data_IF_910659453263
#
_entry.id   IF_910659453263
#
_cell.length_a   1.000
_cell.length_b   1.000
_cell.length_c   1.000
_cell.angle_alpha   90.00
_cell.angle_beta   90.00
_cell.angle_gamma   90.00
#
_symmetry.space_group_name_H-M   'P 1'
#
loop_
_entity.id
_entity.type
_entity.pdbx_description
1 polymer ?
#
# COMPACT_ATOMS: atom_id res chain seq x y z
N UNK A 1 17.89 -89.01 36.47
CA UNK A 1 16.79 -88.22 35.91
C UNK A 1 16.80 -86.66 37.23
N UNK A 2 16.76 -86.99 38.54
CA UNK A 2 16.06 -85.74 38.98
C UNK A 2 17.10 -84.43 39.39
N UNK A 3 18.44 -84.71 39.24
CA UNK A 3 19.19 -83.22 39.25
C UNK A 3 19.36 -82.36 38.03
N UNK A 4 18.42 -82.32 36.58
CA UNK A 4 18.40 -82.17 35.62
C UNK A 4 16.77 -80.63 36.05
N UNK A 5 15.44 -81.52 36.52
CA UNK A 5 14.56 -81.07 37.17
C UNK A 5 14.87 -79.76 37.76
N UNK A 6 15.46 -80.06 38.93
CA UNK A 6 16.21 -79.18 40.10
C UNK A 6 17.13 -77.83 38.97
N UNK A 7 17.70 -77.87 38.21
CA UNK A 7 18.35 -76.65 37.50
C UNK A 7 17.65 -76.15 36.44
N UNK A 8 16.70 -77.13 35.71
CA UNK A 8 15.45 -75.88 35.27
C UNK A 8 14.28 -75.31 35.91
N UNK A 9 14.05 -75.55 37.23
CA UNK A 9 13.47 -74.70 38.23
C UNK A 9 13.74 -73.46 38.66
N UNK A 10 15.54 -73.46 39.10
CA UNK A 10 16.19 -72.52 39.84
C UNK A 10 16.18 -71.47 38.24
N UNK A 11 16.45 -72.00 37.12
CA UNK A 11 16.55 -71.00 35.79
C UNK A 11 14.73 -70.12 35.42
N UNK A 12 14.16 -70.86 36.03
CA UNK A 12 12.27 -70.53 35.28
C UNK A 12 12.34 -69.16 36.78
N UNK A 13 12.72 -69.91 38.03
CA UNK A 13 12.94 -68.40 38.87
C UNK A 13 13.65 -67.81 39.08
N UNK A 14 15.13 -67.48 38.66
CA UNK A 14 15.56 -66.14 38.01
C UNK A 14 15.20 -65.73 36.82
N UNK A 15 14.66 -66.30 35.57
CA UNK A 15 14.00 -65.59 35.19
C UNK A 15 12.80 -64.69 34.89
N UNK A 16 11.71 -65.24 36.05
CA UNK A 16 10.81 -64.58 36.67
C UNK A 16 10.94 -63.44 37.13
N UNK A 17 12.27 -63.85 38.32
CA UNK A 17 12.66 -62.83 39.26
C UNK A 17 13.12 -61.70 38.47
N UNK A 18 13.71 -61.88 37.04
CA UNK A 18 14.49 -60.61 36.41
C UNK A 18 13.57 -59.96 35.80
N UNK A 19 12.63 -60.59 35.30
CA UNK A 19 10.96 -60.16 34.49
C UNK A 19 10.81 -58.87 35.94
N UNK A 20 10.62 -59.72 36.82
CA UNK A 20 9.76 -58.68 37.75
C UNK A 20 10.61 -57.48 38.25
N UNK A 21 11.88 -57.93 38.46
CA UNK A 21 13.00 -56.45 38.37
C UNK A 21 12.94 -55.40 37.23
N UNK A 22 12.62 -56.06 36.06
CA UNK A 22 12.79 -55.45 35.14
C UNK A 22 10.82 -54.43 34.85
N UNK A 23 10.35 -55.12 35.52
CA UNK A 23 8.91 -54.40 35.54
C UNK A 23 8.96 -53.62 36.71
N UNK A 24 9.25 -54.13 37.70
CA UNK A 24 9.11 -52.83 38.91
C UNK A 24 10.19 -51.76 38.86
N UNK A 25 11.37 -52.03 37.90
CA UNK A 25 12.33 -50.95 37.96
C UNK A 25 11.81 -49.51 36.97
N UNK A 26 10.82 -50.53 35.28
CA UNK A 26 10.19 -49.61 34.81
C UNK A 26 9.35 -48.73 35.53
N UNK A 27 8.46 -49.45 36.00
CA UNK A 27 6.99 -48.63 37.08
C UNK A 27 7.92 -47.65 37.87
N UNK A 28 9.03 -48.07 38.77
CA UNK A 28 9.68 -47.07 39.78
C UNK A 28 9.93 -45.95 38.96
N UNK A 29 11.03 -46.46 38.39
CA UNK A 29 11.66 -44.83 37.24
C UNK A 29 10.56 -43.94 36.49
N UNK A 30 9.66 -44.65 36.18
CA UNK A 30 8.65 -43.89 35.61
C UNK A 30 7.78 -43.00 36.99
N UNK A 31 7.90 -43.37 37.86
CA UNK A 31 6.79 -42.23 38.97
C UNK A 31 8.60 -41.28 39.59
N UNK A 32 9.31 -42.07 39.77
CA UNK A 32 10.70 -41.26 40.15
C UNK A 32 11.20 -39.91 39.22
N UNK A 33 11.40 -40.78 38.13
CA UNK A 33 12.09 -39.70 37.39
C UNK A 33 10.86 -38.42 36.55
N UNK A 34 9.61 -39.07 36.50
CA UNK A 34 8.78 -38.34 36.08
C UNK A 34 8.85 -37.90 34.57
N UNK A 35 9.43 -38.95 33.66
CA UNK A 35 9.44 -38.96 31.86
C UNK A 35 8.63 -38.62 31.61
N UNK A 36 7.62 -36.83 31.83
CA UNK A 36 6.82 -36.99 30.83
C UNK A 36 7.67 -37.22 29.24
N UNK A 37 7.00 -37.95 28.27
CA UNK A 37 8.08 -37.61 27.19
C UNK A 37 8.06 -36.15 26.78
N UNK A 38 9.25 -35.55 26.56
CA UNK A 38 9.12 -34.42 26.09
C UNK A 38 7.90 -33.87 25.24
N UNK A 39 6.58 -33.52 25.19
CA UNK A 39 6.07 -32.99 24.19
C UNK A 39 7.40 -31.56 23.62
N UNK A 40 8.19 -31.83 22.99
CA UNK A 40 9.01 -30.96 22.56
C UNK A 40 7.45 -30.63 21.65
N UNK A 41 7.01 -29.61 21.68
CA UNK A 41 6.25 -28.70 21.07
C UNK A 41 7.08 -28.33 19.81
N UNK A 42 6.64 -29.42 18.86
CA UNK A 42 6.53 -29.23 17.57
C UNK A 42 5.55 -27.72 17.49
N UNK A 43 5.77 -27.02 17.51
CA UNK A 43 5.12 -25.61 16.94
C UNK A 43 5.74 -25.37 15.53
N UNK A 44 4.85 -25.62 15.06
CA UNK A 44 5.23 -26.53 13.91
C UNK A 44 5.89 -24.99 12.84
N UNK A 45 6.94 -25.14 12.18
CA UNK A 45 7.94 -24.22 12.20
C UNK A 45 7.77 -22.79 11.32
N UNK A 46 6.17 -23.32 10.80
CA UNK A 46 5.70 -22.08 10.38
C UNK A 46 5.10 -20.90 11.34
N UNK A 47 4.07 -21.30 12.29
CA UNK A 47 4.40 -20.80 13.40
C UNK A 47 5.04 -19.91 13.90
N UNK A 48 5.95 -20.57 14.18
CA UNK A 48 7.52 -19.75 15.04
C UNK A 48 7.93 -18.87 13.90
N UNK A 49 7.93 -18.97 12.21
CA UNK A 49 8.29 -18.33 11.34
C UNK A 49 7.35 -16.76 11.47
N UNK A 50 6.13 -16.81 11.59
CA UNK A 50 4.87 -15.95 11.78
C UNK A 50 5.26 -15.13 12.89
N UNK A 51 5.56 -15.80 14.18
CA UNK A 51 5.36 -14.89 15.67
C UNK A 51 6.38 -13.96 15.31
N UNK A 52 7.22 -14.91 15.41
CA UNK A 52 9.26 -14.15 15.28
C UNK A 52 8.93 -13.12 13.82
N UNK A 53 8.34 -12.89 12.84
CA UNK A 53 8.30 -11.77 11.84
C UNK A 53 7.73 -10.85 12.22
N UNK A 54 6.29 -11.48 12.94
CA UNK A 54 5.19 -10.40 13.64
C UNK A 54 6.04 -9.52 14.57
N UNK A 55 6.89 -10.18 15.64
CA UNK A 55 7.61 -9.65 16.90
C UNK A 55 8.26 -8.36 16.44
N UNK A 56 9.53 -9.20 15.03
CA UNK A 56 10.69 -8.22 14.73
C UNK A 56 10.41 -6.85 14.25
N UNK A 57 9.22 -7.49 13.01
CA UNK A 57 8.76 -5.99 12.05
C UNK A 57 7.85 -4.96 12.56
N UNK A 58 7.05 -5.74 13.57
CA UNK A 58 5.45 -5.04 13.65
C UNK A 58 5.72 -3.41 14.51
N UNK A 59 6.93 -3.37 15.20
CA UNK A 59 7.94 -2.00 15.27
C UNK A 59 8.28 -0.99 13.98
N UNK A 60 8.66 -1.50 13.26
CA UNK A 60 8.94 -1.41 11.96
C UNK A 60 7.77 -0.61 11.33
N UNK A 61 6.32 -0.97 11.47
CA UNK A 61 4.88 -0.56 10.89
C UNK A 61 4.47 0.47 11.56
N UNK A 62 3.92 0.81 10.56
CA UNK A 62 2.97 2.30 11.54
C UNK A 62 1.79 2.03 11.17
N UNK A 63 0.70 3.22 11.41
CA UNK A 63 -1.00 3.48 11.00
C UNK A 63 -0.46 4.91 10.49
N UNK A 64 -1.29 5.31 9.23
CA UNK A 64 -1.47 6.48 8.61
C UNK A 64 -3.01 6.36 9.02
N UNK A 65 -2.84 7.58 9.49
CA UNK A 65 -4.16 8.77 10.17
C UNK A 65 -4.35 10.19 9.35
N UNK A 66 -5.46 10.04 8.91
CA UNK A 66 -5.89 11.57 8.11
C UNK A 66 -6.93 12.38 9.38
N UNK A 67 -7.01 13.11 9.53
CA UNK A 67 -7.80 14.61 9.83
C UNK A 67 -8.06 15.94 8.52
N UNK A 68 -9.48 15.86 8.00
CA UNK A 68 -10.03 16.65 7.02
C UNK A 68 -10.31 17.63 8.26
N UNK A 69 -10.60 18.96 7.56
CA UNK A 69 -11.02 20.37 8.20
C UNK A 69 -12.34 19.53 8.49
N UNK A 70 -12.85 19.97 9.49
CA UNK A 70 -14.87 19.83 9.84
C UNK A 70 -15.37 20.87 8.77
N UNK A 71 -16.44 20.53 7.79
CA UNK A 71 -17.35 20.80 7.08
C UNK A 71 -18.51 20.85 7.51
N UNK A 72 -19.47 22.34 7.08
CA UNK A 72 -20.99 21.77 7.81
C UNK A 72 -22.20 21.45 6.49
N UNK A 73 -22.36 20.04 6.53
CA UNK A 73 -23.14 19.45 5.22
C UNK A 73 -24.76 19.91 5.88
N UNK A 74 -25.25 20.22 4.38
CA UNK A 74 -26.64 19.81 4.55
C UNK A 74 -27.22 19.00 4.49
N UNK A 75 -28.27 18.04 5.10
CA UNK A 75 -28.72 16.88 4.24
C UNK A 75 -30.13 16.95 4.31
N UNK A 76 -31.19 17.03 3.24
CA UNK A 76 -32.27 16.76 3.38
C UNK A 76 -33.09 15.50 3.48
N UNK A 77 -33.46 15.44 4.77
CA UNK A 77 -35.09 14.54 5.26
C UNK A 77 -36.14 14.59 4.63
N UNK A 78 -36.44 13.85 3.87
CA UNK A 78 -38.34 13.64 3.88
C UNK A 78 -38.99 14.17 4.84
N UNK A 79 -38.64 13.20 5.71
CA UNK A 79 -39.57 12.89 7.32
C UNK A 79 -38.95 14.39 8.24
N UNK A 80 -37.92 15.02 8.03
CA UNK A 80 -37.17 15.85 9.12
C UNK A 80 -36.82 17.32 8.11
N UNK A 81 -36.99 17.55 6.80
CA UNK A 81 -36.28 18.48 6.83
C UNK A 81 -34.99 19.14 6.20
N UNK A 82 -34.41 20.22 6.01
CA UNK A 82 -33.05 20.29 6.49
C UNK A 82 -32.25 20.21 7.76
N UNK A 83 -31.55 18.86 7.47
CA UNK A 83 -30.40 18.71 8.91
C UNK A 83 -29.43 18.94 8.69
N UNK A 84 -28.28 19.76 9.89
CA UNK A 84 -26.84 20.30 9.41
C UNK A 84 -26.21 18.96 10.22
N UNK A 85 -25.57 18.66 9.86
CA UNK A 85 -24.01 17.72 10.19
C UNK A 85 -23.10 17.98 9.90
N UNK A 86 -22.02 17.89 11.18
CA UNK A 86 -20.17 18.00 10.26
C UNK A 86 -19.84 16.78 10.22
N UNK A 87 -19.02 17.43 8.83
CA UNK A 87 -18.49 16.10 8.77
C UNK A 87 -17.09 16.59 8.33
N UNK A 88 -16.28 15.07 8.86
CA UNK A 88 -14.59 16.05 9.01
C UNK A 88 -14.36 16.09 10.28
N UNK A 89 -13.49 16.95 10.59
CA UNK A 89 -12.62 16.95 12.13
C UNK A 89 -12.70 16.01 13.12
N UNK A 90 -12.66 14.81 12.86
CA UNK A 90 -12.23 13.53 13.46
C UNK A 90 -11.21 12.85 12.99
N UNK A 91 -10.07 12.43 14.00
CA UNK A 91 -8.49 12.10 12.23
C UNK A 91 -9.20 10.38 12.61
N UNK A 92 -8.84 9.56 11.77
CA UNK A 92 -9.32 8.53 10.92
C UNK A 92 -8.20 7.71 10.91
N UNK A 93 -8.13 6.62 10.79
CA UNK A 93 -7.20 5.93 10.33
C UNK A 93 -7.62 4.87 8.81
N UNK A 94 -6.73 5.34 8.38
CA UNK A 94 -7.07 5.11 6.24
C UNK A 94 -5.72 4.69 5.66
N UNK A 95 -4.93 3.92 6.61
CA UNK A 95 -3.29 3.13 5.64
C UNK A 95 -2.99 2.71 6.53
N UNK A 96 -2.01 2.26 5.96
CA UNK A 96 -0.58 1.80 6.71
C UNK A 96 0.64 2.44 6.08
N UNK A 97 1.33 2.23 6.92
CA UNK A 97 3.14 2.54 6.24
C UNK A 97 4.17 1.70 6.90
N UNK A 98 4.93 1.98 6.54
CA UNK A 98 6.26 1.23 7.51
C UNK A 98 7.66 2.07 7.22
N UNK A 99 8.62 2.42 8.08
CA UNK A 99 9.90 3.04 8.61
C UNK A 99 10.52 2.48 8.02
N UNK A 100 11.63 3.13 6.84
CA UNK A 100 13.01 2.98 6.02
C UNK A 100 13.55 3.63 6.49
N UNK A 101 13.87 4.71 7.12
CA UNK A 101 14.45 4.95 8.19
C UNK A 101 14.80 5.22 9.24
N UNK A 102 15.89 5.56 10.09
CA UNK A 102 15.67 5.58 11.51
C UNK A 102 15.75 7.51 12.02
N UNK A 103 16.01 8.83 10.57
CA UNK A 103 15.45 9.70 10.98
C UNK A 103 14.14 9.79 10.72
N UNK A 104 13.34 9.43 10.42
CA UNK A 104 11.64 8.97 10.07
C UNK A 104 11.26 9.35 8.75
N UNK A 105 11.69 8.35 7.44
CA UNK A 105 11.21 8.20 6.49
C UNK A 105 10.02 6.90 6.59
N UNK A 106 9.34 7.11 6.12
CA UNK A 106 7.98 6.17 6.41
C UNK A 106 7.12 6.23 4.53
N UNK A 107 7.43 4.28 4.23
CA UNK A 107 6.98 4.33 2.83
C UNK A 107 5.38 4.11 3.36
N UNK A 108 4.13 4.57 2.43
CA UNK A 108 3.02 4.33 2.26
C UNK A 108 2.59 4.38 0.93
N UNK A 109 1.22 3.91 0.17
CA UNK A 109 0.78 4.14 -1.14
C UNK A 109 0.45 5.66 -1.23
N UNK A 110 0.46 6.27 -2.47
CA UNK A 110 0.58 7.74 -2.91
C UNK A 110 -1.39 7.58 -2.73
N UNK A 111 -2.14 6.56 -2.99
CA UNK A 111 -3.31 7.10 -2.50
C UNK A 111 -4.09 6.84 -1.10
N UNK A 112 -3.72 6.73 -0.50
CA UNK A 112 -3.24 6.64 1.31
C UNK A 112 -3.15 8.29 1.22
N UNK A 113 -2.51 8.69 0.96
CA UNK A 113 -1.69 10.32 1.37
C UNK A 113 -2.47 11.24 0.33
N UNK A 114 -3.54 11.07 -0.76
CA UNK A 114 -3.89 12.02 -1.93
C UNK A 114 -4.66 13.18 -1.51
N UNK A 115 -5.19 12.91 -0.83
CA UNK A 115 -6.10 14.48 -0.11
C UNK A 115 -4.69 15.38 0.83
N UNK A 116 -4.36 16.53 -0.69
CA UNK A 116 -3.09 17.49 -0.30
C UNK A 116 -3.87 18.57 1.14
N UNK A 117 -5.36 18.76 1.43
CA UNK A 117 -5.80 19.58 2.24
C UNK A 117 -5.93 18.99 3.72
N UNK A 118 -5.86 17.88 4.01
CA UNK A 118 -5.79 16.84 4.95
C UNK A 118 -4.65 17.19 5.48
N UNK A 119 -4.63 17.25 6.94
CA UNK A 119 -3.35 16.57 8.03
C UNK A 119 -3.40 15.28 8.19
N UNK A 120 -2.14 14.88 7.96
CA UNK A 120 -1.69 13.37 8.24
C UNK A 120 -1.05 13.05 9.49
N UNK A 121 -1.31 12.06 10.14
CA UNK A 121 -0.27 11.44 11.58
C UNK A 121 0.13 10.03 11.45
N UNK A 122 1.47 9.69 11.82
CA UNK A 122 1.70 8.11 11.80
C UNK A 122 1.48 7.64 13.20
N UNK A 123 0.96 6.65 13.40
CA UNK A 123 0.95 5.85 14.47
C UNK A 123 1.64 4.84 14.86
N UNK A 124 2.62 4.53 15.73
CA UNK A 124 3.14 3.58 16.08
C UNK A 124 2.72 2.46 16.96
N UNK A 125 3.48 1.40 17.12
CA UNK A 125 2.98 0.08 17.59
C UNK A 125 2.91 0.27 18.86
N UNK A 126 3.50 0.86 19.36
CA UNK A 126 3.31 1.61 20.57
C UNK A 126 2.65 2.97 21.27
N UNK A 127 1.00 3.11 20.09
CA UNK A 127 0.47 4.06 20.23
C UNK A 127 0.93 5.36 19.82
N UNK A 128 2.69 5.72 19.63
CA UNK A 128 3.05 7.24 19.57
C UNK A 128 2.71 7.75 18.16
N UNK A 129 2.52 8.92 18.44
CA UNK A 129 1.80 9.72 17.43
C UNK A 129 2.85 10.56 16.82
N UNK A 130 3.05 10.36 15.60
CA UNK A 130 4.07 11.62 15.06
C UNK A 130 3.20 12.58 13.74
N UNK A 131 3.38 13.60 14.06
CA UNK A 131 2.75 14.67 12.78
C UNK A 131 3.70 14.48 11.64
N UNK A 132 2.86 14.53 10.58
CA UNK A 132 3.73 14.20 9.34
C UNK A 132 4.07 15.83 8.48
N UNK A 133 5.42 15.89 8.73
CA UNK A 133 6.00 16.93 8.00
C UNK A 133 6.14 17.20 6.56
N UNK A 134 6.02 16.37 5.71
CA UNK A 134 6.58 16.44 4.40
C UNK A 134 6.30 15.54 4.04
N UNK A 135 5.04 15.34 2.74
CA UNK A 135 4.93 14.25 2.08
C UNK A 135 4.93 14.40 0.60
N UNK A 136 5.98 13.43 -0.30
CA UNK A 136 6.53 13.01 -1.23
C UNK A 136 5.91 12.18 -1.74
N UNK A 137 5.52 12.31 -3.07
CA UNK A 137 4.02 10.85 -3.96
C UNK A 137 5.21 10.98 -4.65
N UNK A 138 5.46 9.74 -5.28
CA UNK A 138 5.83 9.19 -6.54
C UNK A 138 4.75 9.79 -8.04
N UNK A 139 5.20 9.88 -8.42
CA UNK A 139 4.32 10.58 -10.15
C UNK A 139 4.00 8.71 -10.72
N UNK A 140 4.72 8.17 -10.61
CA UNK A 140 4.89 7.03 -11.81
C UNK A 140 4.49 6.10 -11.54
N UNK A 141 4.62 5.84 -9.82
CA UNK A 141 3.84 4.38 -9.30
C UNK A 141 2.79 4.99 -7.77
N UNK A 142 2.39 4.09 -7.31
CA UNK A 142 1.51 4.33 -6.21
C UNK A 142 2.10 4.08 -5.15
N UNK A 143 3.34 5.12 -5.00
CA UNK A 143 4.43 5.20 -3.49
C UNK A 143 4.31 6.36 -3.02
N UNK A 144 4.04 6.73 -2.00
CA UNK A 144 4.56 8.30 -0.81
C UNK A 144 5.48 7.62 -0.22
N UNK A 145 6.28 8.64 0.36
CA UNK A 145 7.49 9.06 1.39
C UNK A 145 6.59 10.21 2.37
N UNK A 146 6.89 9.88 3.63
CA UNK A 146 6.53 10.53 4.80
C UNK A 146 7.56 10.77 5.14
N UNK A 147 7.54 12.05 5.56
CA UNK A 147 8.84 12.70 6.43
C UNK A 147 8.04 12.96 8.04
N UNK A 148 8.59 12.14 9.09
CA UNK A 148 8.12 12.37 10.29
C UNK A 148 9.36 13.08 11.27
N UNK A 149 9.32 14.16 12.63
CA UNK A 149 10.09 14.28 13.44
C UNK A 149 10.53 13.57 14.30
N UNK A 150 11.14 12.35 14.64
CA UNK A 150 11.13 11.69 16.07
C UNK A 150 12.30 11.91 16.75
N UNK A 151 11.29 12.12 18.30
CA UNK A 151 12.44 12.52 19.51
C UNK A 151 13.74 11.75 19.09
N UNK A 152 14.80 12.23 19.75
CA UNK A 152 16.28 11.12 19.82
C UNK A 152 15.93 10.15 20.87
N UNK A 153 16.14 8.98 20.67
CA UNK A 153 16.16 7.78 21.24
C UNK A 153 14.50 6.61 21.12
N UNK A 154 13.66 7.39 20.03
CA UNK A 154 12.29 6.97 19.97
C UNK A 154 12.18 5.63 19.97
N UNK A 155 13.39 4.91 19.50
CA UNK A 155 13.15 3.50 19.47
C UNK A 155 12.56 3.27 17.97
N UNK A 156 12.57 4.19 16.84
CA UNK A 156 11.93 3.63 15.51
C UNK A 156 13.47 2.85 14.65
N UNK A 157 12.61 1.87 14.06
CA UNK A 157 13.42 0.76 13.56
C UNK A 157 13.20 0.52 12.10
N UNK A 158 14.02 0.74 10.92
CA UNK A 158 13.49 0.57 9.72
C UNK A 158 13.56 -1.06 8.94
N UNK A 159 12.29 -1.46 8.60
CA UNK A 159 12.21 -2.37 7.94
C UNK A 159 13.17 -2.76 6.87
N UNK A 160 13.71 -4.19 7.04
CA UNK A 160 15.20 -4.55 5.78
C UNK A 160 14.21 -4.59 4.65
N UNK A 161 14.74 -4.51 3.64
CA UNK A 161 14.03 -4.41 2.58
C UNK A 161 14.68 -5.32 1.54
N UNK A 162 14.09 -6.29 1.20
CA UNK A 162 14.32 -7.78 0.52
C UNK A 162 14.67 -7.18 -1.07
N UNK A 163 14.41 -8.58 -1.66
CA UNK A 163 14.48 -8.34 -3.41
C UNK A 163 13.34 -9.19 -4.03
N UNK A 164 12.79 -8.35 -4.59
CA UNK A 164 11.38 -9.14 -5.52
C UNK A 164 11.97 -9.50 -6.89
N UNK A 165 13.02 -9.52 -7.18
CA UNK A 165 13.50 -10.34 -8.54
C UNK A 165 13.41 -12.00 -8.43
N UNK A 166 13.37 -12.24 -7.18
CA UNK A 166 14.02 -13.39 -6.98
C UNK A 166 12.47 -14.61 -6.31
N UNK A 167 11.70 -13.49 -6.37
CA UNK A 167 10.64 -13.97 -5.54
C UNK A 167 9.62 -15.39 -6.73
N UNK A 168 9.32 -16.41 -6.00
CA UNK A 168 8.45 -17.39 -6.66
C UNK A 168 7.15 -17.60 -6.40
N UNK A 169 6.03 -18.07 -7.36
CA UNK A 169 4.89 -18.55 -7.12
C UNK A 169 4.78 -19.57 -6.11
N UNK A 170 4.19 -19.50 -4.67
CA UNK A 170 3.62 -20.71 -3.88
C UNK A 170 4.69 -20.34 -2.92
N UNK A 171 5.48 -18.61 -2.79
CA UNK A 171 6.61 -18.88 -1.67
C UNK A 171 5.89 -17.94 -0.43
N UNK A 172 6.10 -18.54 0.60
CA UNK A 172 5.19 -17.63 2.01
C UNK A 172 5.13 -16.82 2.19
N UNK A 173 4.53 -15.93 2.63
CA UNK A 173 4.22 -14.59 2.63
C UNK A 173 3.55 -14.11 4.12
N UNK A 174 3.76 -12.63 4.95
CA UNK A 174 3.23 -11.62 5.63
C UNK A 174 2.88 -10.75 5.30
N UNK A 175 1.29 -10.13 5.80
CA UNK A 175 1.01 -8.84 5.40
C UNK A 175 0.92 -8.18 6.82
N UNK A 176 1.21 -7.37 7.30
CA UNK A 176 1.24 -6.59 8.58
C UNK A 176 0.43 -5.28 7.98
N UNK A 177 -0.40 -4.46 8.89
CA UNK A 177 -1.11 -3.70 8.64
C UNK A 177 -2.47 -3.01 9.53
N UNK A 178 -3.76 -2.09 9.21
CA UNK A 178 -4.46 -1.60 10.06
C UNK A 178 -5.35 -2.08 9.44
N UNK A 179 -6.16 -3.49 9.41
CA UNK A 179 -7.25 -3.52 8.66
C UNK A 179 -8.52 -2.87 9.03
N UNK A 180 -9.08 -2.65 7.98
CA UNK A 180 -10.49 -1.90 8.07
C UNK A 180 -10.06 -0.72 8.67
N UNK A 181 -9.27 -0.19 8.84
CA UNK A 181 -8.63 1.41 9.46
C UNK A 181 -9.04 1.36 11.34
N UNK A 182 -9.69 -0.22 11.87
CA UNK A 182 -9.68 -0.28 12.79
C UNK A 182 -8.72 -1.07 13.73
N UNK A 183 -8.45 -2.17 13.28
CA UNK A 183 -7.58 -3.51 13.85
C UNK A 183 -6.09 -3.27 13.54
N UNK A 184 -5.50 -2.19 14.03
CA UNK A 184 -4.07 -2.02 13.99
C UNK A 184 -3.55 -3.10 14.70
N UNK A 185 -1.91 -3.10 13.71
CA UNK A 185 -0.85 -4.29 13.66
C UNK A 185 -1.99 -5.36 12.92
N UNK A 186 -2.62 -5.49 12.63
CA UNK A 186 -3.26 -6.77 12.06
C UNK A 186 -2.03 -7.79 11.45
N UNK A 187 -1.93 -9.22 11.45
CA UNK A 187 -1.10 -10.08 10.78
C UNK A 187 -1.99 -10.71 10.29
N UNK A 188 -1.48 -10.98 8.71
CA UNK A 188 -2.15 -12.12 8.19
C UNK A 188 -1.10 -12.94 7.22
N UNK A 189 -1.32 -13.80 6.99
CA UNK A 189 -0.09 -14.83 6.16
C UNK A 189 -0.83 -15.79 4.49
N UNK A 190 -0.09 -15.88 3.91
CA UNK A 190 -0.48 -16.43 2.45
C UNK A 190 0.52 -16.90 1.49
N UNK A 191 0.61 -16.92 0.53
CA UNK A 191 1.24 -17.29 -0.42
C UNK A 191 1.76 -16.68 -1.94
N UNK A 192 2.48 -16.28 -2.30
CA UNK A 192 2.64 -15.36 -3.92
C UNK A 192 1.68 -16.17 -4.53
N UNK A 193 0.59 -15.90 -4.78
CA UNK A 193 -0.36 -16.52 -5.85
C UNK A 193 -0.27 -16.32 -7.58
N UNK A 194 0.62 -14.85 -7.80
CA UNK A 194 0.82 -14.69 -9.01
C UNK A 194 2.18 -13.41 -9.32
N UNK A 195 2.72 -13.32 -10.10
CA UNK A 195 3.52 -12.54 -10.65
C UNK A 195 3.37 -11.81 -11.82
N UNK A 196 4.09 -10.69 -11.91
CA UNK A 196 3.65 -9.97 -13.34
C UNK A 196 2.63 -9.38 -13.75
N UNK A 197 1.57 -9.19 -12.52
CA UNK A 197 0.24 -8.89 -13.21
C UNK A 197 -0.13 -7.45 -13.34
N UNK A 198 -0.79 -7.25 -14.41
CA UNK A 198 -1.76 -5.81 -14.95
C UNK A 198 -2.81 -5.31 -14.66
N UNK A 199 -3.48 -4.53 -13.39
CA UNK A 199 -4.45 -4.00 -12.56
C UNK A 199 -4.74 -2.88 -12.96
N UNK A 200 -5.62 -2.61 -13.14
CA UNK A 200 -6.33 -1.14 -12.83
C UNK A 200 -6.87 -0.63 -11.41
N UNK A 201 -6.20 -0.41 -10.75
CA UNK A 201 -7.05 0.00 -9.13
C UNK A 201 -7.70 1.43 -9.07
N UNK A 202 -8.69 1.29 -8.63
CA UNK A 202 -9.52 2.20 -8.39
C UNK A 202 -10.64 2.25 -9.45
N UNK A 203 -11.53 3.45 -9.09
CA UNK A 203 -12.90 2.98 -9.71
C UNK A 203 -13.00 4.14 -10.83
N UNK A 204 -13.25 3.46 -12.20
CA UNK A 204 -13.54 4.49 -12.88
C UNK A 204 -14.70 6.08 -12.83
N UNK A 205 -15.68 5.23 -12.09
CA UNK A 205 -16.45 6.57 -11.74
C UNK A 205 -16.35 7.83 -10.25
N UNK A 206 -15.12 7.33 -9.92
CA UNK A 206 -14.32 8.31 -8.70
C UNK A 206 -13.04 9.31 -9.27
N UNK A 207 -13.07 8.87 -10.69
CA UNK A 207 -12.08 9.80 -11.55
C UNK A 207 -10.45 9.44 -11.21
N UNK A 208 -10.33 8.12 -10.46
CA UNK A 208 -9.01 8.17 -10.16
C UNK A 208 -9.33 6.32 -10.64
N UNK A 209 -8.13 5.79 -11.36
CA UNK A 209 -7.56 4.74 -11.99
C UNK A 209 -6.57 4.65 -12.31
N UNK A 210 -5.76 4.09 -11.59
CA UNK A 210 -4.17 3.59 -11.73
C UNK A 210 -4.00 2.43 -12.56
N UNK A 211 -3.15 2.92 -13.83
CA UNK A 211 -2.92 1.69 -14.04
C UNK A 211 -1.53 0.86 -13.09
N UNK A 212 -1.59 -0.43 -12.97
CA UNK A 212 -0.37 -1.05 -11.90
C UNK A 212 -0.22 -1.98 -12.92
N UNK A 213 1.14 -1.68 -13.85
CA UNK A 213 1.73 -3.10 -14.03
C UNK A 213 3.13 -4.19 -13.09
N UNK A 214 2.80 -4.86 -13.31
CA UNK A 214 4.36 -5.65 -12.79
C UNK A 214 3.80 -5.97 -11.74
N UNK A 215 2.66 -6.30 -10.89
CA UNK A 215 2.55 -6.24 -9.77
C UNK A 215 2.21 -7.68 -9.19
N UNK A 216 2.73 -7.73 -7.97
CA UNK A 216 2.55 -9.23 -6.71
C UNK A 216 1.01 -9.38 -6.19
N UNK A 217 0.63 -10.47 -7.41
CA UNK A 217 -0.51 -11.09 -6.44
C UNK A 217 -0.05 -12.45 -5.05
N UNK A 218 -0.96 -11.76 -3.80
CA UNK A 218 -1.07 -13.05 -2.63
C UNK A 218 -2.61 -13.53 -2.61
N UNK A 219 -2.55 -14.30 -1.83
CA UNK A 219 -4.11 -14.87 -0.96
C UNK A 219 -3.58 -14.25 0.16
N UNK A 220 -2.72 -13.74 0.88
CA UNK A 220 -2.78 -13.48 2.52
C UNK A 220 -3.79 -12.07 2.33
N UNK A 221 -4.55 -12.43 3.10
CA UNK A 221 -6.03 -11.50 3.52
C UNK A 221 -5.21 -10.04 3.60
N UNK A 222 -5.35 -9.06 2.49
CA UNK A 222 -5.62 -8.07 2.27
C UNK A 222 -7.05 -6.85 2.32
N UNK A 223 -7.03 -6.61 3.54
CA UNK A 223 -8.41 -5.77 3.41
C UNK A 223 -8.27 -3.93 3.45
N UNK A 224 -8.97 -3.20 3.21
CA UNK A 224 -8.93 -1.34 3.10
C UNK A 224 -8.41 -1.21 4.47
N UNK A 225 -7.66 -0.68 4.63
CA UNK A 225 -6.65 0.04 5.52
C UNK A 225 -4.97 -0.90 5.51
N UNK A 226 -4.85 -1.93 4.96
CA UNK A 226 -3.74 -2.40 4.81
C UNK A 226 -2.85 -1.79 4.06
N UNK A 227 -3.34 -1.17 2.94
CA UNK A 227 -2.60 -0.53 2.37
C UNK A 227 -1.41 0.45 2.40
N UNK A 228 -0.64 0.51 1.94
CA UNK A 228 0.95 1.30 2.36
C UNK A 228 1.62 0.23 3.32
N UNK A 229 0.94 -1.10 3.80
CA UNK A 229 1.90 -1.42 4.55
C UNK A 229 2.66 -2.63 3.76
N UNK A 230 3.76 -3.38 4.76
CA UNK A 230 4.58 -4.14 4.00
C UNK A 230 4.01 -5.44 3.97
N UNK A 231 4.62 -5.99 2.21
CA UNK A 231 4.55 -7.56 2.18
C UNK A 231 5.57 -8.27 2.32
N UNK A 232 5.91 -9.78 3.06
CA UNK A 232 7.17 -9.90 4.09
C UNK A 232 7.13 -11.04 3.60
N UNK A 233 8.55 -11.71 3.61
CA UNK A 233 9.18 -13.18 3.30
C UNK A 233 9.06 -13.39 5.01
N UNK A 234 9.09 -15.33 4.78
CA UNK A 234 9.81 -15.54 6.15
C UNK A 234 10.93 -15.07 6.82
N UNK A 235 11.81 -14.25 6.38
CA UNK A 235 12.97 -13.81 7.20
C UNK A 235 12.69 -12.19 7.67
N UNK A 236 11.42 -12.03 7.41
CA UNK A 236 10.70 -10.65 7.96
C UNK A 236 11.28 -9.39 6.87
N UNK A 237 11.67 -9.67 5.60
CA UNK A 237 12.21 -8.59 5.08
C UNK A 237 10.88 -8.24 3.81
N UNK A 238 10.46 -6.99 3.54
CA UNK A 238 9.85 -6.28 2.72
C UNK A 238 9.93 -6.64 1.09
N UNK A 239 9.13 -7.69 0.73
CA UNK A 239 9.15 -7.91 -0.87
C UNK A 239 8.36 -6.72 -1.52
N UNK A 240 7.30 -6.53 -0.70
CA UNK A 240 6.43 -5.49 -1.70
C UNK A 240 5.22 -4.95 -0.56
N UNK A 241 4.89 -3.52 -1.19
CA UNK A 241 4.08 -2.83 -0.36
C UNK A 241 2.76 -3.00 -1.10
N UNK A 242 1.94 -3.60 0.23
CA UNK A 242 0.19 -3.76 -0.37
C UNK A 242 -0.50 -2.88 -0.66
N UNK A 243 -1.35 -2.69 -1.78
CA UNK A 243 -1.94 -1.93 -2.29
C UNK A 243 -3.30 -2.00 -2.79
N UNK A 244 -3.86 -2.97 -3.17
CA UNK A 244 -4.97 -3.00 -3.40
C UNK A 244 -5.90 -4.69 -3.55
N UNK A 245 -6.97 -4.89 -3.38
CA UNK A 245 -7.57 -6.44 -3.84
C UNK A 245 -8.37 -5.76 -4.94
N UNK A 246 -9.13 -6.98 -5.31
CA UNK A 246 -9.84 -7.25 -6.83
C UNK A 246 -11.14 -6.76 -6.00
N UNK A 247 -11.95 -6.05 -6.17
CA UNK A 247 -13.14 -6.01 -5.91
C UNK A 247 -14.38 -6.99 -6.04
N UNK A 248 -14.99 -7.33 -5.10
CA UNK A 248 -15.57 -8.53 -5.47
C UNK A 248 -15.03 -9.89 -5.02
N UNK A 249 -13.87 -9.90 -5.49
CA UNK A 249 -13.05 -11.24 -4.99
C UNK A 249 -12.23 -11.59 -3.35
N UNK A 250 -12.98 -12.52 -3.13
CA UNK A 250 -11.93 -13.04 -1.49
C UNK A 250 -10.23 -13.25 -1.86
N UNK A 251 -9.67 -13.29 -1.42
CA UNK A 251 -8.03 -13.83 -1.32
C UNK A 251 -7.82 -13.50 -2.70
N UNK A 252 -7.66 -12.23 -2.75
CA UNK A 252 -6.64 -12.03 -4.35
C UNK A 252 -6.68 -10.14 -4.06
N UNK A 253 -5.15 -10.05 -3.19
CA UNK A 253 -4.42 -9.13 -2.56
C UNK A 253 -3.42 -8.56 -4.06
N UNK A 254 -2.99 -7.42 -3.37
CA UNK A 254 -1.67 -6.74 -4.60
C UNK A 254 -0.97 -6.08 -3.81
N UNK A 255 0.16 -6.29 -4.41
CA UNK A 255 1.47 -5.79 -3.50
C UNK A 255 2.21 -4.66 -5.04
N UNK A 256 2.51 -3.81 -4.73
CA UNK A 256 3.73 -3.50 -5.11
C UNK A 256 5.25 -4.17 -5.11
N UNK A 257 6.17 -4.75 -6.18
CA UNK A 257 7.25 -4.90 -5.33
C UNK A 257 8.16 -4.26 -4.97
N UNK A 258 9.21 -5.04 -3.94
CA UNK A 258 10.14 -3.60 -3.41
C UNK A 258 11.15 -3.07 -4.19
N UNK A 259 11.72 -3.45 -5.35
CA UNK A 259 12.43 -3.22 -6.02
C UNK A 259 12.22 -1.87 -6.69
N UNK A 260 10.50 -1.83 -6.64
CA UNK A 260 9.82 -0.17 -7.57
C UNK A 260 9.97 0.85 -6.49
N UNK A 261 9.76 0.18 -5.18
CA UNK A 261 9.92 0.95 -3.95
C UNK A 261 11.56 1.59 -3.72
N UNK A 262 12.84 0.49 -4.22
CA UNK A 262 14.24 0.90 -4.23
C UNK A 262 14.39 1.87 -5.28
N UNK A 263 14.11 1.69 -6.18
CA UNK A 263 14.21 2.70 -7.18
C UNK A 263 13.38 4.31 -6.88
N UNK A 264 12.27 3.91 -6.97
CA UNK A 264 12.02 5.39 -6.03
C UNK A 264 12.44 6.00 -4.73
N UNK A 265 13.26 5.24 -3.53
CA UNK A 265 14.06 5.88 -2.65
C UNK A 265 14.66 6.25 -3.51
N UNK A 266 15.54 5.76 -4.25
CA UNK A 266 16.83 6.12 -4.52
C UNK A 266 16.60 7.34 -5.46
N UNK A 267 15.75 7.83 -6.01
CA UNK A 267 14.97 9.09 -7.20
C UNK A 267 14.70 9.93 -5.32
N UNK A 268 14.40 9.45 -5.03
CA UNK A 268 13.65 10.69 -3.50
C UNK A 268 15.11 11.04 -2.97
N UNK A 269 15.72 10.24 -2.53
CA UNK A 269 17.06 10.39 -1.49
C UNK A 269 17.66 11.28 -3.02
N UNK A 270 18.14 11.22 -3.73
CA UNK A 270 19.23 12.25 -4.78
C UNK A 270 18.51 13.01 -5.09
N UNK A 271 17.16 13.71 -5.04
CA UNK A 271 16.28 14.84 -5.65
C UNK A 271 16.14 15.31 -4.35
N UNK A 272 16.02 14.84 -2.94
CA UNK A 272 15.09 15.42 -2.11
C UNK A 272 13.95 15.53 -1.96
N UNK A 273 13.36 14.72 -2.96
CA UNK A 273 11.79 14.34 -3.12
C UNK A 273 11.14 13.64 -4.20
N UNK A 274 10.66 13.40 -4.41
CA UNK A 274 9.68 13.13 -5.87
C UNK A 274 9.60 14.49 -6.77
N UNK A 275 9.96 14.54 -8.25
CA UNK A 275 9.93 15.49 -8.75
C UNK A 275 8.49 15.40 -9.22
N UNK A 276 7.82 16.90 -8.87
CA UNK A 276 6.10 16.83 -9.05
C UNK A 276 5.83 16.86 -10.63
N UNK A 277 4.90 16.49 -11.11
CA UNK A 277 4.15 16.43 -12.27
C UNK A 277 4.03 18.05 -12.72
N UNK A 278 4.20 18.48 -14.02
CA UNK A 278 4.03 19.64 -14.47
C UNK A 278 2.23 19.54 -14.29
N UNK A 279 1.74 20.72 -14.06
CA UNK A 279 0.39 20.65 -14.02
C UNK A 279 -0.13 22.25 -14.66
N UNK A 280 -1.37 21.98 -15.44
CA UNK A 280 -2.14 22.77 -16.17
C UNK A 280 -3.19 23.13 -15.48
N UNK A 281 -3.84 22.84 -14.86
CA UNK A 281 -5.45 23.12 -13.82
C UNK A 281 -6.73 22.95 -14.42
N UNK A 282 -6.72 21.77 -15.87
CA UNK A 282 -7.92 22.18 -15.55
C UNK A 282 -8.92 20.02 -16.16
N UNK A 283 -10.05 20.79 -15.54
CA UNK A 283 -10.56 19.52 -15.83
C UNK A 283 -11.28 18.87 -17.20
N UNK A 284 -11.48 18.37 -17.79
CA UNK A 284 -11.64 18.19 -19.90
C UNK A 284 -12.14 16.73 -19.66
N UNK A 285 -13.29 17.08 -21.11
CA UNK A 285 -13.40 15.72 -21.55
C UNK A 285 -12.92 15.70 -22.96
N UNK A 286 -12.45 14.73 -23.75
CA UNK A 286 -11.80 14.15 -25.15
C UNK A 286 -12.80 14.66 -25.66
N UNK A 287 -12.64 15.41 -26.70
CA UNK A 287 -13.52 15.32 -27.93
C UNK A 287 -12.93 14.69 -29.40
N UNK A 288 -13.52 13.52 -29.61
CA UNK A 288 -12.95 12.89 -30.68
C UNK A 288 -13.25 13.37 -31.92
N UNK A 289 -12.44 13.11 -32.84
CA UNK A 289 -12.40 13.41 -34.48
C UNK A 289 -14.27 13.34 -34.60
N UNK A 290 -14.94 11.94 -34.39
CA UNK A 290 -15.88 11.52 -34.79
C UNK A 290 -17.40 13.03 -34.13
N UNK A 291 -16.87 13.14 -32.80
CA UNK A 291 -18.12 13.86 -32.36
C UNK A 291 -17.45 15.60 -32.43
N UNK A 292 -16.51 15.96 -33.19
CA UNK A 292 -15.42 17.12 -33.63
C UNK A 292 -16.67 17.51 -34.48
N UNK A 293 -16.98 16.53 -36.06
CA UNK A 293 -17.42 16.08 -37.13
C UNK A 293 -18.80 17.01 -36.79
N UNK A 294 -19.77 16.32 -35.86
CA UNK A 294 -20.45 16.10 -36.01
C UNK A 294 -21.36 17.40 -35.11
N UNK A 295 -20.64 17.74 -33.80
CA UNK A 295 -21.13 19.21 -33.40
C UNK A 295 -20.12 20.79 -34.29
N UNK A 296 -19.68 20.85 -35.46
CA UNK A 296 -18.55 21.30 -36.13
C UNK A 296 -17.58 22.32 -35.09
N UNK A 297 -16.98 21.45 -34.25
CA UNK A 297 -16.18 21.85 -33.30
C UNK A 297 -14.82 21.17 -33.43
N UNK A 298 -13.61 21.48 -33.13
CA UNK A 298 -12.44 21.04 -33.29
C UNK A 298 -12.29 19.97 -32.56
N UNK A 299 -11.24 18.84 -32.88
CA UNK A 299 -10.95 17.95 -31.97
C UNK A 299 -10.15 18.21 -31.00
N UNK A 300 -9.86 18.10 -29.40
CA UNK A 300 -9.50 17.94 -28.35
C UNK A 300 -9.09 17.93 -26.81
N UNK A 301 -9.39 19.04 -26.04
CA UNK A 301 -9.62 18.76 -24.39
C UNK A 301 -10.96 19.58 -24.73
N UNK A 302 -11.74 19.39 -24.14
CA UNK A 302 -13.20 20.61 -23.60
C UNK A 302 -13.03 20.83 -21.91
N UNK A 303 -12.94 22.21 -22.01
CA UNK A 303 -12.56 22.52 -20.44
C UNK A 303 -14.02 22.53 -19.95
N UNK A 304 -14.31 21.63 -18.94
CA UNK A 304 -15.31 21.55 -18.01
C UNK A 304 -15.33 22.28 -17.14
N UNK A 305 -14.14 22.48 -16.26
CA UNK A 305 -13.38 23.70 -14.87
C UNK A 305 -12.10 23.99 -15.05
N UNK A 306 -12.44 24.93 -14.54
CA UNK A 306 -10.97 25.70 -14.27
C UNK A 306 -10.49 25.68 -12.86
N UNK A 307 -9.58 24.97 -12.64
CA UNK A 307 -9.07 24.94 -11.05
C UNK A 307 -8.31 26.48 -10.58
N UNK A 308 -9.23 26.65 -9.37
CA UNK A 308 -8.49 28.23 -8.84
C UNK A 308 -7.34 28.26 -8.57
N UNK A 309 -6.69 29.90 -9.14
CA UNK A 309 -5.64 29.99 -8.35
C UNK A 309 -4.11 28.97 -9.87
N UNK A 310 -4.81 28.12 -10.42
CA UNK A 310 -3.88 26.98 -11.55
C UNK A 310 -3.38 27.95 -12.61
N UNK A 311 -2.01 27.62 -13.56
CA UNK A 311 -1.87 27.95 -14.80
C UNK A 311 -2.84 28.22 -15.46
N UNK A 312 -3.65 27.36 -15.68
CA UNK A 312 -4.89 27.95 -16.76
C UNK A 312 -5.54 28.86 -16.69
N UNK A 313 -6.14 28.97 -15.43
CA UNK A 313 -6.61 30.44 -14.65
C UNK A 313 -6.04 31.44 -15.35
N UNK A 314 -4.35 31.67 -14.63
CA UNK A 314 -3.95 32.93 -14.42
C UNK A 314 -3.68 33.16 -16.12
N UNK A 315 -3.52 32.21 -17.30
CA UNK A 315 -3.67 32.44 -18.25
C UNK A 315 -5.20 32.77 -19.26
N UNK A 316 -6.43 32.52 -18.76
CA UNK A 316 -7.15 32.87 -19.17
C UNK A 316 -7.62 31.61 -19.57
N UNK A 317 -7.27 30.57 -19.27
CA UNK A 317 -8.64 29.59 -19.78
C UNK A 317 -9.98 29.66 -19.28
N UNK A 318 -10.82 29.56 -19.77
CA UNK A 318 -12.29 29.39 -18.83
C UNK A 318 -13.05 27.86 -19.74
N UNK A 319 -14.00 27.67 -18.74
CA UNK A 319 -14.87 26.58 -19.18
C UNK A 319 -15.33 26.88 -20.36
N UNK A 320 -15.37 25.82 -21.03
CA UNK A 320 -16.88 25.82 -22.78
C UNK A 320 -15.44 25.89 -23.52
N UNK A 321 -13.88 26.23 -23.30
CA UNK A 321 -12.54 26.27 -24.61
C UNK A 321 -12.36 24.57 -24.74
N UNK A 322 -11.68 24.48 -26.02
CA UNK A 322 -11.48 23.43 -26.55
C UNK A 322 -9.83 23.52 -26.70
N UNK A 323 -9.00 23.05 -25.41
CA UNK A 323 -7.28 22.85 -26.28
C UNK A 323 -7.45 21.56 -27.12
N UNK A 324 -6.50 22.15 -28.15
CA UNK A 324 -6.61 21.92 -29.73
C UNK A 324 -5.12 21.15 -29.57
N UNK A 325 -4.12 22.03 -29.30
CA UNK A 325 -2.90 21.89 -29.57
C UNK A 325 -1.71 22.64 -28.23
N UNK A 326 -0.56 21.52 -27.65
CA UNK A 326 0.60 22.80 -26.88
C UNK A 326 1.66 22.25 -27.22
N UNK A 327 2.51 23.37 -27.45
CA UNK A 327 3.36 23.44 -28.47
C UNK A 327 3.82 23.03 -29.99
N UNK A 328 2.65 23.21 -30.67
CA UNK A 328 2.41 22.61 -31.82
C UNK A 328 1.65 21.09 -32.03
N UNK A 329 1.51 20.46 -30.88
CA UNK A 329 1.35 19.01 -30.93
C UNK A 329 -0.05 18.92 -30.73
N UNK A 330 -1.03 18.24 -31.55
CA UNK A 330 -2.40 18.23 -31.48
C UNK A 330 -3.01 17.62 -30.64
N UNK A 331 -4.07 18.12 -29.87
CA UNK A 331 -4.59 16.99 -28.82
C UNK A 331 -5.00 15.85 -29.29
N UNK A 332 -5.09 14.76 -29.08
CA UNK A 332 -6.23 13.67 -29.44
C UNK A 332 -6.52 12.68 -29.02
N UNK A 333 -6.89 11.68 -29.22
CA UNK A 333 -7.15 10.32 -28.33
C UNK A 333 -6.05 9.03 -28.95
N UNK A 334 -5.87 9.35 -30.06
CA UNK A 334 -4.27 8.31 -30.49
C UNK A 334 -3.43 9.21 -30.01
N UNK A 335 -2.83 9.91 -29.32
CA UNK A 335 -1.78 10.35 -28.77
C UNK A 335 -2.00 10.18 -27.37
N UNK A 336 -3.01 9.96 -26.85
CA UNK A 336 -3.40 10.34 -25.18
C UNK A 336 -3.75 10.84 -24.64
N UNK A 337 -3.60 12.35 -25.45
CA UNK A 337 -4.37 13.40 -25.25
C UNK A 337 -3.53 14.37 -24.64
N UNK A 338 -4.69 15.14 -23.37
CA UNK A 338 -4.10 16.35 -23.16
C UNK A 338 -3.21 15.83 -21.73
N UNK A 339 -3.58 15.23 -21.08
CA UNK A 339 -2.86 14.04 -19.75
C UNK A 339 -1.37 13.82 -20.32
N UNK A 340 -0.96 13.17 -21.31
CA UNK A 340 0.46 12.66 -21.71
C UNK A 340 1.14 13.40 -21.88
N UNK A 341 0.46 14.51 -23.14
CA UNK A 341 1.41 15.35 -23.60
C UNK A 341 2.20 16.51 -21.99
N UNK A 342 1.20 16.57 -21.11
CA UNK A 342 1.61 17.61 -19.94
C UNK A 342 2.47 16.39 -19.02
N UNK A 343 2.58 15.58 -19.12
CA UNK A 343 3.31 14.12 -18.61
C UNK A 343 4.52 14.51 -18.82
N UNK A 344 4.54 14.94 -19.98
CA UNK A 344 6.11 14.58 -21.01
C UNK A 344 6.60 16.14 -20.57
N UNK A 345 6.08 17.12 -20.06
CA UNK A 345 6.81 18.55 -19.54
C UNK A 345 7.45 18.80 -18.02
N UNK A 346 7.95 19.57 -17.93
CA UNK A 346 8.14 19.64 -16.61
C UNK A 346 7.66 20.97 -15.37
N UNK A 347 7.42 21.00 -14.71
CA UNK A 347 7.03 22.40 -13.58
C UNK A 347 8.12 23.76 -14.44
N UNK A 348 7.54 24.79 -14.12
CA UNK A 348 8.38 25.61 -14.58
C UNK A 348 8.17 25.45 -16.11
N UNK A 349 8.12 24.66 -16.89
CA UNK A 349 8.05 24.85 -18.43
C UNK A 349 6.82 26.12 -19.05
N UNK A 350 7.92 26.61 -19.67
CA UNK A 350 6.53 27.40 -20.56
C UNK A 350 6.24 26.91 -22.05
N UNK A 351 4.73 26.94 -21.93
CA UNK A 351 4.20 26.37 -22.97
C UNK A 351 3.60 26.69 -23.74
N UNK A 352 3.26 27.00 -25.51
CA UNK A 352 2.01 27.52 -25.77
C UNK A 352 1.00 26.36 -26.03
N UNK A 353 -0.17 27.29 -26.12
CA UNK A 353 -1.59 26.41 -25.41
C UNK A 353 -2.35 27.13 -26.56
N UNK A 354 -2.88 26.48 -27.74
CA UNK A 354 -3.74 26.77 -28.67
C UNK A 354 -5.38 26.17 -28.12
N UNK A 355 -6.37 27.21 -27.92
CA UNK A 355 -7.77 27.16 -27.44
C UNK A 355 -8.40 27.43 -28.85
N UNK A 356 -9.51 26.73 -28.87
CA UNK A 356 -10.50 27.20 -29.87
C UNK A 356 -12.10 27.25 -28.33
N UNK A 357 -12.35 29.22 -28.93
CA UNK A 357 -13.79 29.46 -28.19
C UNK A 357 -14.32 30.10 -29.12
N UNK A 358 -15.38 29.92 -28.67
CA UNK A 358 -16.61 30.89 -29.75
C UNK A 358 -16.16 30.52 -31.17
N UNK A 359 -15.93 29.39 -31.99
CA UNK A 359 -15.69 29.62 -33.01
C UNK A 359 -14.23 30.07 -33.60
N UNK A 360 -13.61 31.01 -32.79
CA UNK A 360 -12.05 31.00 -32.97
C UNK A 360 -10.98 30.47 -32.22
N UNK A 361 -9.44 30.62 -32.99
CA UNK A 361 -8.48 30.06 -32.30
C UNK A 361 -8.13 31.17 -31.77
N UNK A 362 -7.53 30.80 -30.27
CA UNK A 362 -6.06 31.50 -29.54
C UNK A 362 -5.28 31.26 -29.13
N UNK A 363 -3.86 31.35 -29.28
CA UNK A 363 -3.11 31.15 -28.51
C UNK A 363 -2.44 31.88 -26.95
N UNK A 364 -2.34 31.28 -26.05
CA UNK A 364 -1.92 31.35 -24.72
C UNK A 364 -0.89 30.79 -24.32
N UNK A 365 0.24 31.68 -23.86
CA UNK A 365 1.41 31.10 -23.19
C UNK A 365 1.08 30.80 -21.64
N UNK A 366 1.70 29.69 -21.29
CA UNK A 366 1.45 29.23 -19.40
C UNK A 366 2.33 29.14 -19.46
N UNK A 367 2.60 28.96 -18.48
CA UNK A 367 4.31 28.52 -17.69
C UNK A 367 3.51 27.77 -16.46
N UNK A 368 3.42 26.32 -16.89
CA UNK A 368 3.14 25.01 -16.16
C UNK A 368 3.36 24.84 -14.63
N UNK A 369 2.31 24.54 -13.57
CA UNK A 369 3.38 24.79 -11.94
C UNK A 369 3.68 23.44 -11.95
N UNK A 370 3.95 22.96 -10.40
CA UNK A 370 3.63 21.57 -10.14
C UNK A 370 2.30 21.37 -9.59
N UNK A 371 2.61 19.95 -9.98
CA UNK A 371 0.90 19.56 -9.31
C UNK A 371 0.84 19.63 -7.92
N UNK A 372 -0.28 19.77 -7.13
CA UNK A 372 -0.63 20.23 -5.74
C UNK A 372 -1.12 18.44 -5.31
N UNK A 373 -1.10 17.56 -6.46
CA UNK A 373 -1.76 16.11 -6.39
C UNK A 373 -0.13 15.38 -6.38
#
# INVERSE_FOLDING_TARGET
MKKNRFKKVILGVMVVFILLVAITGGAISDRLFGIRPLQVNKLLTEESVVTTVAEDVSPSVVTVSMQTSPRRILQFNPFSGFTSRIQGGTPQDIGSGFIVSKDGLIVTNKHVVSDATAKYKVITKDDKEYEVTTISRDPANDIAILKINPSTGSGLRAAELGDSSALRVGQFVIAIGTALGEFRHTVTTGVISGLGRGITAGSPYEGYAEKLDDIIQTDAAINLGNSGGPLLNSLGQVIGVNVAVAEGANNIGFALPVNILKEALSQFNANGGFSKKAYLGVEYQMITQANAILNSVPPGAYVVGVVAGSPAEKAGIKDGDIITKIDGNEINEKNGGLSKIIAEKKAGDRVEVEIWRDGETQKLQITLSESNQ
#
